data_IF_490397071819
#
_entry.id   IF_490397071819
#
_cell.length_a   1.000
_cell.length_b   1.000
_cell.length_c   1.000
_cell.angle_alpha   90.00
_cell.angle_beta   90.00
_cell.angle_gamma   90.00
#
_symmetry.space_group_name_H-M   'P 1'
#
loop_
_entity.id
_entity.type
_entity.pdbx_description
1 polymer ?
#
# COMPACT_ATOMS: atom_id res chain seq x y z
N UNK A 1 48.17 -36.14 -18.80
CA UNK A 1 47.98 -34.90 -18.12
C UNK A 1 46.90 -34.26 -18.47
N UNK A 2 45.85 -34.18 -17.61
CA UNK A 2 44.38 -33.29 -17.78
C UNK A 2 44.25 -32.91 -16.55
N UNK A 3 43.90 -31.28 -16.92
CA UNK A 3 43.10 -30.69 -16.04
C UNK A 3 42.56 -29.44 -16.50
N UNK A 4 41.31 -29.49 -16.91
CA UNK A 4 40.17 -28.88 -16.00
C UNK A 4 39.81 -27.22 -16.18
N UNK A 5 39.27 -27.02 -17.29
CA UNK A 5 38.63 -25.92 -17.20
C UNK A 5 37.25 -25.64 -16.71
N UNK A 6 37.19 -24.40 -15.39
CA UNK A 6 36.36 -24.19 -14.77
C UNK A 6 35.34 -23.11 -15.28
N UNK A 7 34.21 -23.85 -16.13
CA UNK A 7 32.74 -23.65 -16.22
C UNK A 7 32.01 -23.32 -15.20
N UNK A 8 32.40 -22.24 -14.59
CA UNK A 8 31.22 -21.42 -13.26
C UNK A 8 29.79 -21.83 -13.94
N UNK A 9 28.87 -22.93 -13.76
CA UNK A 9 27.64 -23.13 -13.95
C UNK A 9 27.10 -22.34 -12.92
N UNK A 10 26.02 -21.02 -12.73
CA UNK A 10 25.56 -21.12 -11.57
C UNK A 10 23.82 -21.36 -11.71
N UNK A 11 24.07 -22.66 -11.04
CA UNK A 11 22.45 -23.47 -10.69
C UNK A 11 21.25 -22.90 -10.21
N UNK A 12 20.28 -21.79 -10.87
CA UNK A 12 19.33 -21.28 -10.33
C UNK A 12 18.45 -22.52 -10.08
N UNK A 13 18.31 -22.84 -8.58
CA UNK A 13 17.11 -23.81 -8.40
C UNK A 13 15.71 -23.21 -8.85
N UNK A 14 15.08 -23.93 -9.37
CA UNK A 14 14.17 -24.03 -10.07
C UNK A 14 13.54 -25.15 -8.81
N UNK A 15 11.67 -23.86 -8.17
CA UNK A 15 11.22 -24.60 -7.45
C UNK A 15 10.41 -25.44 -8.26
N UNK A 16 9.81 -26.76 -8.66
CA UNK A 16 9.28 -27.93 -9.07
C UNK A 16 8.30 -27.73 -8.35
N UNK A 17 7.18 -26.86 -8.75
CA UNK A 17 5.58 -27.04 -8.15
C UNK A 17 5.40 -28.25 -9.19
N UNK A 18 5.09 -29.78 -8.37
CA UNK A 18 4.50 -30.82 -9.07
C UNK A 18 3.14 -30.30 -9.00
N UNK A 19 2.39 -29.74 -10.36
CA UNK A 19 0.92 -29.66 -10.84
C UNK A 19 0.45 -31.06 -10.50
N UNK A 20 -0.70 -31.50 -9.79
CA UNK A 20 -0.97 -32.73 -10.18
C UNK A 20 -2.29 -32.90 -11.38
N UNK A 21 -0.91 -34.30 -12.08
CA UNK A 21 -1.52 -34.67 -13.11
C UNK A 21 -3.29 -35.43 -12.99
N UNK A 22 -3.82 -34.36 -14.32
CA UNK A 22 -5.33 -34.68 -14.21
C UNK A 22 -5.35 -35.53 -15.58
N UNK A 23 -4.88 -37.03 -14.40
CA UNK A 23 -5.50 -38.19 -15.13
C UNK A 23 -6.59 -38.37 -16.26
N UNK A 24 -6.80 -38.55 -17.80
CA UNK A 24 -7.08 -38.64 -18.91
C UNK A 24 -7.86 -40.00 -19.11
N UNK A 25 -8.67 -40.39 -18.73
CA UNK A 25 -9.09 -41.22 -19.35
C UNK A 25 -11.14 -40.90 -18.77
N UNK A 26 -11.86 -40.85 -19.88
CA UNK A 26 -13.08 -40.96 -20.41
C UNK A 26 -14.39 -42.40 -20.27
N UNK A 27 -15.54 -42.46 -20.41
CA UNK A 27 -17.11 -40.98 -20.07
C UNK A 27 -18.18 -41.36 -19.76
N UNK A 28 -18.47 -40.46 -19.29
CA UNK A 28 -19.90 -40.62 -19.25
C UNK A 28 -21.14 -39.00 -19.66
N UNK A 29 -21.82 -38.63 -19.93
CA UNK A 29 -22.54 -37.59 -19.88
C UNK A 29 -23.97 -37.58 -19.41
N UNK A 30 -25.12 -36.51 -19.37
CA UNK A 30 -24.44 -34.96 -19.25
C UNK A 30 -25.39 -34.21 -18.00
N UNK A 31 -24.90 -33.33 -17.58
CA UNK A 31 -25.56 -32.20 -17.61
C UNK A 31 -24.68 -30.53 -17.30
N UNK A 32 -25.71 -29.68 -17.98
CA UNK A 32 -25.19 -28.14 -18.41
C UNK A 32 -25.19 -27.19 -16.97
N UNK A 33 -23.91 -27.43 -16.15
CA UNK A 33 -23.76 -26.65 -15.20
C UNK A 33 -23.28 -25.01 -15.58
N UNK A 34 -24.22 -24.24 -15.77
CA UNK A 34 -23.88 -22.82 -15.91
C UNK A 34 -23.07 -22.36 -15.44
N UNK A 35 -21.56 -22.18 -16.54
CA UNK A 35 -20.44 -22.05 -16.22
C UNK A 35 -20.27 -20.14 -15.60
N UNK A 36 -19.68 -20.23 -14.22
CA UNK A 36 -19.65 -19.40 -13.47
C UNK A 36 -18.38 -18.60 -15.00
N UNK A 37 -18.74 -17.57 -14.88
CA UNK A 37 -17.57 -16.72 -15.80
C UNK A 37 -16.49 -16.77 -14.96
N UNK A 38 -15.69 -17.37 -15.49
CA UNK A 38 -14.04 -17.20 -15.07
C UNK A 38 -13.51 -15.78 -15.46
N UNK A 39 -13.87 -15.00 -14.54
CA UNK A 39 -12.82 -13.79 -14.85
C UNK A 39 -11.41 -13.92 -14.66
N UNK A 40 -10.69 -14.29 -15.75
CA UNK A 40 -9.88 -14.09 -16.05
C UNK A 40 -10.20 -12.42 -16.88
N UNK A 41 -10.05 -11.52 -16.21
CA UNK A 41 -9.69 -10.27 -16.11
C UNK A 41 -8.65 -9.87 -16.60
N UNK A 42 -7.92 -10.02 -17.73
CA UNK A 42 -6.27 -9.51 -17.85
C UNK A 42 -6.38 -8.57 -17.47
N UNK A 43 -5.28 -8.71 -16.63
CA UNK A 43 -4.90 -7.14 -15.62
C UNK A 43 -4.87 -6.01 -16.15
N UNK A 44 -6.11 -5.16 -16.83
CA UNK A 44 -5.47 -4.22 -17.69
C UNK A 44 -4.63 -3.18 -17.24
N UNK A 45 -3.30 -2.84 -18.15
CA UNK A 45 -2.17 -2.46 -17.89
C UNK A 45 -2.25 -0.71 -17.47
N UNK A 46 -2.17 -0.35 -16.24
CA UNK A 46 -2.02 0.44 -15.80
C UNK A 46 -1.03 1.56 -17.17
N UNK A 47 -2.37 2.04 -17.67
CA UNK A 47 -1.61 2.79 -18.76
C UNK A 47 -2.70 3.26 -19.96
N UNK A 48 -3.82 3.81 -18.94
CA UNK A 48 -4.72 4.57 -19.33
C UNK A 48 -4.19 6.09 -19.25
N UNK A 49 -3.68 7.00 -19.92
CA UNK A 49 -3.31 8.26 -19.70
C UNK A 49 -4.36 9.34 -19.29
N UNK A 50 -5.32 9.33 -19.04
CA UNK A 50 -6.26 10.51 -18.32
C UNK A 50 -6.32 9.95 -16.79
N UNK A 51 -6.36 8.46 -16.18
CA UNK A 51 -6.05 8.44 -14.75
C UNK A 51 -4.83 8.91 -14.44
N UNK A 52 -4.33 8.73 -15.58
CA UNK A 52 -2.46 9.55 -15.00
C UNK A 52 -2.11 10.49 -14.80
N UNK A 53 -3.10 11.64 -15.52
CA UNK A 53 -3.12 12.85 -15.84
C UNK A 53 -4.34 13.59 -14.47
N UNK A 54 -4.79 13.03 -13.80
CA UNK A 54 -5.99 12.99 -12.36
C UNK A 54 -5.17 12.29 -11.42
N UNK A 55 -4.79 11.54 -11.63
CA UNK A 55 -4.14 10.93 -10.52
C UNK A 55 -2.34 12.48 -9.97
N UNK A 56 -1.64 12.97 -11.12
CA UNK A 56 -1.04 14.06 -11.16
C UNK A 56 -1.51 15.29 -10.21
N UNK A 57 -2.75 15.47 -11.20
CA UNK A 57 -3.67 16.64 -10.22
C UNK A 57 -3.66 16.33 -8.89
N UNK A 58 -4.18 15.10 -8.58
CA UNK A 58 -4.35 14.70 -6.95
C UNK A 58 -3.41 15.01 -6.19
N UNK A 59 -2.17 14.10 -6.64
CA UNK A 59 -0.87 14.38 -5.78
C UNK A 59 -0.93 15.83 -5.75
N UNK A 60 -0.29 16.58 -6.28
CA UNK A 60 -0.80 18.52 -6.66
C UNK A 60 -1.69 18.22 -5.13
N UNK A 61 -2.77 18.17 -5.15
CA UNK A 61 -3.80 19.13 -4.24
C UNK A 61 -3.30 17.87 -3.15
N UNK A 62 -2.88 16.82 -2.73
CA UNK A 62 -2.41 16.49 -1.82
C UNK A 62 -1.68 17.27 -1.01
N UNK A 63 -0.40 17.29 -1.67
CA UNK A 63 0.54 17.92 -1.17
C UNK A 63 0.25 19.41 -0.65
N UNK A 64 -0.58 20.00 -1.18
CA UNK A 64 -1.15 21.35 -0.81
C UNK A 64 -2.07 21.07 0.64
N UNK A 65 -2.51 20.56 0.45
CA UNK A 65 -3.11 19.80 1.76
C UNK A 65 -2.24 19.34 2.93
N UNK A 66 -1.44 18.23 2.72
CA UNK A 66 -0.27 18.29 3.86
C UNK A 66 0.67 18.91 4.02
N UNK A 67 1.27 20.32 3.16
CA UNK A 67 1.99 20.58 3.66
C UNK A 67 1.09 22.19 4.29
N UNK A 68 0.47 22.22 4.07
CA UNK A 68 -0.53 23.44 5.12
C UNK A 68 0.38 23.95 6.29
N UNK A 69 0.45 22.99 6.74
CA UNK A 69 0.97 23.31 8.16
C UNK A 69 2.49 23.48 8.25
N UNK A 70 2.98 24.75 8.97
CA UNK A 70 4.83 24.88 8.48
C UNK A 70 5.45 24.20 9.49
N UNK A 71 6.83 23.59 9.05
CA UNK A 71 7.47 22.60 10.02
C UNK A 71 8.18 21.32 9.13
N UNK A 72 9.26 21.25 9.65
CA UNK A 72 10.47 19.90 9.48
C UNK A 72 9.03 18.76 9.40
N UNK A 73 9.31 17.79 8.60
CA UNK A 73 8.47 16.61 9.14
C UNK A 73 9.32 15.46 9.42
N UNK A 74 8.95 14.47 10.53
CA UNK A 74 9.54 13.58 10.54
C UNK A 74 9.19 12.30 9.56
N UNK A 75 8.16 11.96 9.06
CA UNK A 75 7.65 11.38 8.50
C UNK A 75 6.27 11.86 7.29
N UNK A 76 7.00 11.49 6.32
CA UNK A 76 5.58 12.21 4.96
C UNK A 76 5.89 11.12 3.93
N UNK A 77 4.72 10.49 3.72
CA UNK A 77 4.17 9.30 3.25
C UNK A 77 2.77 9.50 2.12
N UNK A 78 3.12 9.48 0.91
CA UNK A 78 1.93 9.09 -0.02
C UNK A 78 1.72 8.13 -0.73
N UNK A 79 0.50 7.42 -1.55
CA UNK A 79 0.62 7.08 -2.51
C UNK A 79 -0.57 6.34 -3.32
N UNK A 80 -0.93 6.21 -4.15
CA UNK A 80 -2.49 5.65 -4.45
C UNK A 80 -3.15 5.06 -3.53
N UNK A 81 -4.46 5.22 -3.44
CA UNK A 81 -5.43 4.76 -2.62
C UNK A 81 -6.36 3.40 -3.60
N UNK A 82 -5.97 3.59 -4.98
CA UNK A 82 -6.84 2.68 -5.60
C UNK A 82 -5.99 2.30 -6.71
N UNK A 83 -6.12 1.09 -7.14
CA UNK A 83 -5.69 0.67 -8.62
C UNK A 83 -4.83 -0.46 -8.37
N UNK A 84 -3.37 -0.89 -9.42
CA UNK A 84 -2.97 -1.93 -8.80
C UNK A 84 -1.37 -1.75 -8.45
N UNK A 85 -1.40 -0.41 -8.13
CA UNK A 85 0.09 0.11 -7.35
C UNK A 85 -0.28 0.69 -5.84
N UNK A 86 -2.21 0.08 -5.52
CA UNK A 86 -2.43 1.15 -4.58
C UNK A 86 -1.61 0.77 -3.19
N UNK A 87 -1.34 1.96 -2.28
CA UNK A 87 -0.34 1.60 -0.74
C UNK A 87 -0.16 2.72 -0.63
N UNK A 88 0.70 3.11 0.35
CA UNK A 88 1.84 3.57 0.92
C UNK A 88 2.38 3.14 2.19
N UNK A 89 3.23 3.26 2.69
CA UNK A 89 3.76 2.78 4.39
C UNK A 89 5.35 3.09 4.48
N UNK A 90 5.48 3.58 5.74
CA UNK A 90 6.89 3.85 5.60
C UNK A 90 7.30 4.32 7.38
N UNK A 91 8.02 4.12 7.68
CA UNK A 91 8.75 3.95 9.39
C UNK A 91 9.65 5.47 9.42
N UNK A 92 10.01 6.10 10.56
CA UNK A 92 10.67 7.24 11.13
C UNK A 92 11.33 7.49 12.14
N UNK A 93 12.65 7.62 12.60
CA UNK A 93 13.10 8.22 13.61
C UNK A 93 11.85 9.34 14.32
N UNK A 94 11.70 8.97 15.66
CA UNK A 94 11.31 10.30 16.57
C UNK A 94 12.66 11.01 17.40
N UNK A 95 12.92 11.73 17.23
CA UNK A 95 13.91 11.89 17.75
C UNK A 95 14.30 12.66 19.39
N UNK A 96 12.99 12.79 19.77
CA UNK A 96 12.70 13.05 21.31
C UNK A 96 11.39 12.88 21.62
N UNK A 97 10.98 11.87 22.67
CA UNK A 97 9.54 11.74 22.66
C UNK A 97 9.09 13.34 23.11
N UNK A 98 7.63 13.48 23.03
CA UNK A 98 7.33 14.51 22.92
C UNK A 98 5.63 14.41 22.58
N UNK A 99 5.05 15.30 21.94
CA UNK A 99 3.86 15.82 21.27
C UNK A 99 3.81 16.07 20.10
N UNK A 100 3.47 15.43 18.97
CA UNK A 100 3.43 15.56 17.55
C UNK A 100 2.08 15.64 16.47
N UNK A 101 2.29 15.94 16.00
CA UNK A 101 1.15 16.65 15.04
C UNK A 101 0.79 15.32 14.07
N UNK A 102 -0.45 14.71 13.52
CA UNK A 102 -0.24 13.64 12.48
C UNK A 102 -1.36 14.60 11.60
N UNK A 103 -0.86 14.68 10.22
CA UNK A 103 -2.40 15.29 9.43
C UNK A 103 -1.81 13.90 8.59
N UNK A 104 -2.97 13.78 8.38
CA UNK A 104 -3.90 12.52 6.91
C UNK A 104 -4.74 13.43 6.28
N UNK A 105 -4.20 12.96 5.07
CA UNK A 105 -5.45 13.40 3.77
C UNK A 105 -5.97 12.66 2.50
N UNK A 106 -6.90 12.66 1.50
CA UNK A 106 -7.21 12.00 0.43
C UNK A 106 -8.12 12.94 -0.07
N UNK A 107 -7.73 12.58 -2.03
CA UNK A 107 -7.92 13.43 -3.00
C UNK A 107 -8.85 12.28 -3.65
N UNK A 108 -9.93 11.94 -4.15
CA UNK A 108 -10.55 11.52 -4.99
C UNK A 108 -10.94 10.30 -4.70
N UNK A 109 -10.85 10.18 -3.44
CA UNK A 109 -11.29 8.48 -2.70
C UNK A 109 -12.95 9.19 -1.78
N UNK A 110 -13.73 7.94 -1.22
CA UNK A 110 -14.43 8.43 -0.42
C UNK A 110 -13.74 6.83 0.73
N UNK A 111 -13.63 7.27 2.50
CA UNK A 111 -13.81 6.34 3.53
C UNK A 111 -12.34 5.52 3.45
N UNK A 112 -10.93 6.20 2.88
CA UNK A 112 -9.92 5.64 3.25
C UNK A 112 -9.50 5.93 4.61
N UNK A 113 -8.84 5.14 4.91
CA UNK A 113 -8.32 4.86 6.67
C UNK A 113 -6.78 5.02 6.65
N UNK A 114 -6.12 5.95 7.83
CA UNK A 114 -4.49 5.46 7.73
C UNK A 114 -4.19 5.28 9.22
N UNK A 115 -3.41 4.28 8.97
CA UNK A 115 -3.11 3.07 10.90
C UNK A 115 -1.36 4.26 10.96
N UNK A 116 -1.31 4.85 12.10
CA UNK A 116 -0.25 5.68 12.61
C UNK A 116 -0.08 4.59 13.91
N UNK A 117 0.97 4.57 14.47
CA UNK A 117 1.75 3.62 15.46
C UNK A 117 2.67 3.76 15.79
N UNK A 118 3.42 3.22 16.91
CA UNK A 118 5.12 2.91 17.36
C UNK A 118 4.62 1.88 18.00
N UNK A 119 5.99 1.01 17.67
CA UNK A 119 6.15 -0.07 18.43
C UNK A 119 6.95 0.20 20.32
N UNK A 120 6.08 -0.49 21.09
CA UNK A 120 6.63 -0.36 22.61
C UNK A 120 7.31 -1.54 22.85
N UNK A 121 8.09 -2.04 22.94
CA UNK A 121 9.05 -3.13 23.39
C UNK A 121 8.00 -3.95 24.89
N UNK A 122 7.37 -5.38 25.09
CA UNK A 122 6.42 -5.40 25.65
C UNK A 122 5.09 -5.44 26.19
N UNK A 123 4.71 -4.39 24.94
CA UNK A 123 3.57 -3.77 25.14
C UNK A 123 2.62 -4.32 23.66
N UNK A 124 1.95 -4.69 23.47
CA UNK A 124 1.15 -4.81 22.20
C UNK A 124 0.77 -3.71 21.11
N UNK A 125 1.35 -4.03 19.73
CA UNK A 125 1.16 -2.93 19.14
C UNK A 125 -0.74 -2.75 18.59
N UNK A 126 -0.54 -1.35 18.94
CA UNK A 126 -1.75 -0.55 18.88
C UNK A 126 -1.56 0.61 18.23
N UNK A 127 -1.70 1.07 17.44
CA UNK A 127 -1.91 1.69 16.01
C UNK A 127 -3.21 2.88 16.57
N UNK A 128 -2.99 3.98 16.15
CA UNK A 128 -4.00 4.92 15.84
C UNK A 128 -4.80 5.15 14.67
N UNK A 129 -5.70 4.68 14.39
CA UNK A 129 -6.50 4.90 13.04
C UNK A 129 -6.79 6.35 12.80
N UNK A 130 -6.90 6.73 11.77
CA UNK A 130 -7.31 8.26 11.13
C UNK A 130 -8.43 7.86 9.78
N UNK A 131 -10.09 7.78 10.20
CA UNK A 131 -10.40 7.72 9.18
C UNK A 131 -10.73 8.92 8.44
N UNK A 132 -10.35 9.56 6.89
CA UNK A 132 -10.10 9.97 6.15
C UNK A 132 -11.48 10.72 5.63
N UNK A 133 -12.06 11.75 5.48
CA UNK A 133 -13.29 12.29 4.88
C UNK A 133 -12.84 13.12 3.38
N UNK A 134 -11.91 12.82 2.92
CA UNK A 134 -11.61 12.81 1.77
C UNK A 134 -11.99 14.39 1.24
N UNK A 135 -12.36 15.14 2.18
CA UNK A 135 -12.55 16.59 1.74
C UNK A 135 -12.12 17.73 2.13
N UNK A 136 -10.94 17.12 3.48
CA UNK A 136 -9.51 18.09 3.90
C UNK A 136 -8.79 17.51 3.79
N UNK A 137 -8.21 17.67 5.13
CA UNK A 137 -7.01 16.98 6.17
C UNK A 137 -7.94 16.52 7.70
N UNK A 138 -7.40 15.34 7.97
CA UNK A 138 -7.52 14.81 9.20
C UNK A 138 -6.49 15.20 10.05
N UNK A 139 -6.45 15.69 11.18
CA UNK A 139 -5.12 16.02 12.05
C UNK A 139 -5.38 15.72 13.37
N UNK A 140 -3.99 15.08 14.22
CA UNK A 140 -4.25 14.36 15.68
C UNK A 140 -3.24 15.04 15.70
N UNK A 141 -3.39 15.35 17.65
CA UNK A 141 -2.07 15.41 17.99
C UNK A 141 -1.94 14.04 19.06
N UNK A 142 -0.56 13.46 18.60
CA UNK A 142 -0.41 12.64 19.31
C UNK A 142 1.03 12.91 20.34
N UNK A 143 1.08 11.80 21.41
CA UNK A 143 2.58 11.44 22.11
C UNK A 143 3.09 10.64 21.40
N UNK A 144 4.27 10.47 21.00
CA UNK A 144 5.01 9.75 20.71
C UNK A 144 6.43 9.96 21.66
N UNK A 145 7.22 8.37 21.72
CA UNK A 145 8.61 8.56 22.39
C UNK A 145 9.51 8.44 21.25
N UNK A 146 10.79 8.92 22.15
CA UNK A 146 12.11 8.00 21.13
C UNK A 146 12.20 6.81 20.45
N UNK A 147 12.57 7.21 19.60
CA UNK A 147 12.33 5.52 18.70
C UNK A 147 11.65 5.51 17.53
N UNK A 148 10.83 4.40 16.56
CA UNK A 148 10.40 4.74 15.37
C UNK A 148 8.60 4.69 15.42
N UNK A 149 8.37 5.46 14.71
CA UNK A 149 7.04 6.05 14.33
C UNK A 149 7.00 5.06 12.61
N UNK A 150 5.65 4.62 12.73
CA UNK A 150 5.13 3.76 11.28
C UNK A 150 3.91 4.53 10.89
N UNK A 151 3.64 4.32 9.65
CA UNK A 151 2.24 5.14 9.12
C UNK A 151 2.42 4.30 7.75
N UNK A 152 1.27 3.82 7.39
CA UNK A 152 0.48 3.01 6.53
C UNK A 152 -0.96 3.02 6.13
N UNK A 153 -1.48 2.64 4.43
CA UNK A 153 -2.36 3.06 4.70
C UNK A 153 -3.08 1.30 4.79
N UNK A 154 -4.35 1.63 5.66
CA UNK A 154 -5.48 0.62 5.97
C UNK A 154 -6.69 -0.16 4.66
N UNK A 155 -5.51 -0.95 3.70
CA UNK A 155 -6.41 -1.37 2.93
C UNK A 155 -7.48 -2.04 2.97
N UNK A 156 -8.91 -1.81 2.65
CA UNK A 156 -10.00 -2.59 2.44
C UNK A 156 -9.57 -4.08 1.66
N UNK A 157 -9.39 -5.64 2.77
CA UNK A 157 -9.06 -6.98 2.67
C UNK A 157 -9.10 -7.12 0.77
N UNK A 158 -8.37 -8.27 0.38
CA UNK A 158 -7.60 -8.43 -1.30
C UNK A 158 -8.95 -8.27 -1.89
N UNK A 159 -8.97 -7.84 -3.40
CA UNK A 159 -9.68 -7.48 -4.38
C UNK A 159 -8.74 -6.42 -5.57
N UNK A 160 -9.74 -6.16 -6.54
CA UNK A 160 -9.73 -5.18 -7.29
C UNK A 160 -10.04 -3.78 -7.02
N UNK A 161 -9.70 -2.73 -6.82
CA UNK A 161 -9.90 -1.69 -6.53
C UNK A 161 -9.97 -0.91 -7.97
N UNK A 162 -10.99 0.32 -8.32
CA UNK A 162 -10.92 0.88 -9.74
C UNK A 162 -10.01 1.62 -9.56
N UNK A 163 -9.43 1.94 -10.78
CA UNK A 163 -8.08 2.86 -10.80
C UNK A 163 -8.72 4.10 -11.05
N UNK A 164 -8.59 4.96 -10.62
CA UNK A 164 -9.54 6.05 -10.32
C UNK A 164 -9.05 7.35 -10.37
N UNK A 165 -7.63 6.91 -10.10
CA UNK A 165 -6.23 8.36 -9.85
C UNK A 165 -6.71 8.76 -8.18
N UNK A 166 -7.51 8.20 -7.17
CA UNK A 166 -7.39 8.32 -6.06
C UNK A 166 -5.73 8.35 -5.52
N UNK A 167 -5.87 9.02 -4.41
CA UNK A 167 -4.20 9.28 -3.77
C UNK A 167 -4.38 9.38 -2.15
N UNK A 168 -3.58 9.67 -1.20
CA UNK A 168 -3.68 9.65 0.31
C UNK A 168 -2.58 9.67 0.16
N UNK A 169 -1.92 10.39 1.57
CA UNK A 169 -1.02 10.02 2.75
C UNK A 169 -1.34 11.03 3.85
N UNK A 170 0.46 10.94 4.52
CA UNK A 170 0.22 11.37 6.15
C UNK A 170 1.52 11.89 6.22
N UNK A 171 1.64 13.12 7.20
CA UNK A 171 2.29 13.77 8.06
C UNK A 171 3.03 13.84 9.02
N UNK A 172 3.74 13.53 9.62
CA UNK A 172 4.22 13.65 11.20
C UNK A 172 5.30 14.84 11.41
N UNK A 173 4.68 15.68 12.22
CA UNK A 173 5.41 17.05 12.71
C UNK A 173 5.36 17.32 14.04
N UNK A 174 6.54 17.68 14.26
CA UNK A 174 6.86 18.42 16.07
C UNK A 174 5.71 18.98 16.22
N UNK A 175 4.87 18.77 17.55
CA UNK A 175 4.41 20.02 17.83
C UNK A 175 4.68 21.27 18.38
N UNK A 176 5.01 22.13 17.94
CA UNK A 176 6.12 23.46 18.85
C UNK A 176 5.61 23.87 19.94
#
# INVERSE_FOLDING_TARGET
MCLLGLLCGASGCVYDYSEPLQSTTAPAPPTPTVGRPSHTGTLQPYSDPQIREQEAKNYAELYRLLRASPGPSILFEVGPLDGPVRGFGGTAGVPASGLYTVTAACVGAIGAKVSVGQEHPGAPFRPMELALDCTGTTSEVVALEQGYVFAYLVLPGPGDTPWTGAVGGVRVIAAG
#
